data_IF_174942961169
#
_entry.id   IF_174942961169
#
_cell.length_a   1.000
_cell.length_b   1.000
_cell.length_c   1.000
_cell.angle_alpha   90.00
_cell.angle_beta   90.00
_cell.angle_gamma   90.00
#
_symmetry.space_group_name_H-M   'P 1'
#
loop_
_entity.id
_entity.type
_entity.pdbx_description
1 polymer ?
#
# COMPACT_ATOMS: atom_id res chain seq x y z
N UNK A 1 23.41 46.89 -1.49
CA UNK A 1 24.22 45.58 -1.84
C UNK A 1 24.52 44.79 -0.89
N UNK A 2 23.96 43.50 -1.51
CA UNK A 2 24.34 41.90 -1.24
C UNK A 2 23.55 41.52 0.33
N UNK A 3 22.85 40.80 -0.08
CA UNK A 3 22.00 39.92 0.63
C UNK A 3 23.26 38.77 1.46
N UNK A 4 23.48 38.53 2.65
CA UNK A 4 23.60 37.16 2.95
C UNK A 4 22.95 36.76 3.71
N UNK A 5 21.90 35.70 2.91
CA UNK A 5 21.46 34.22 3.46
C UNK A 5 21.01 34.14 4.67
N UNK A 6 19.65 34.45 5.26
CA UNK A 6 19.00 33.09 6.17
C UNK A 6 19.38 31.97 5.59
N UNK A 7 20.26 30.90 6.70
CA UNK A 7 20.42 29.53 6.30
C UNK A 7 19.28 29.12 6.99
N UNK A 8 18.16 28.93 6.65
CA UNK A 8 16.86 28.50 6.97
C UNK A 8 17.55 26.76 6.18
N UNK A 9 18.10 26.04 7.14
CA UNK A 9 18.06 24.51 6.72
C UNK A 9 17.29 23.85 8.04
N UNK A 10 16.01 24.28 6.63
CA UNK A 10 15.01 23.52 7.29
C UNK A 10 14.91 21.82 6.64
N UNK A 11 15.33 21.07 7.44
CA UNK A 11 15.60 19.69 6.76
C UNK A 11 13.94 18.94 7.09
N UNK A 12 13.16 19.47 5.80
CA UNK A 12 11.90 19.10 5.62
C UNK A 12 12.62 17.35 5.51
N UNK A 13 11.69 16.99 6.75
CA UNK A 13 11.24 15.49 6.87
C UNK A 13 9.99 15.96 6.20
N UNK A 14 10.23 15.04 4.44
CA UNK A 14 9.15 14.41 3.95
C UNK A 14 8.88 13.03 3.98
N UNK A 15 8.20 13.27 5.40
CA UNK A 15 7.40 11.74 5.56
C UNK A 15 6.49 12.07 4.55
N UNK A 16 6.82 11.08 3.35
CA UNK A 16 6.27 10.81 2.33
C UNK A 16 4.85 10.04 2.59
N UNK A 17 3.44 10.82 2.98
CA UNK A 17 2.45 10.05 3.44
C UNK A 17 2.09 9.14 2.40
N UNK A 18 2.56 7.91 2.31
CA UNK A 18 2.12 6.64 1.62
C UNK A 18 1.13 6.09 1.91
N UNK A 19 -0.02 6.83 1.15
CA UNK A 19 -1.20 6.53 1.48
C UNK A 19 -1.75 5.56 0.80
N UNK A 20 -1.77 4.64 2.22
CA UNK A 20 -1.50 2.97 1.98
C UNK A 20 -2.62 2.70 1.12
N UNK A 21 -2.78 2.11 0.19
CA UNK A 21 -3.48 1.30 -0.59
C UNK A 21 -4.33 0.52 -0.25
N UNK A 22 -5.03 0.90 -0.49
CA UNK A 22 -6.32 -0.46 0.28
C UNK A 22 -6.65 -1.55 -1.13
N UNK A 23 -7.33 -2.89 -0.39
CA UNK A 23 -8.06 -3.58 -1.62
C UNK A 23 -8.78 -2.85 -2.51
N UNK A 24 -9.68 -2.05 -1.82
CA UNK A 24 -10.36 -1.39 -2.05
C UNK A 24 -9.74 -0.35 -3.89
N UNK A 25 -8.89 -0.42 -3.84
CA UNK A 25 -7.78 0.56 -4.53
C UNK A 25 -7.75 -0.53 -6.36
N UNK A 26 -7.87 -1.93 -5.98
CA UNK A 26 -7.34 -2.97 -6.75
C UNK A 26 -8.81 -3.28 -7.63
N UNK A 27 -8.79 -3.75 -8.86
CA UNK A 27 -9.70 -4.37 -9.46
C UNK A 27 -9.41 -5.85 -9.33
N UNK A 28 -8.15 -6.59 -9.46
CA UNK A 28 -8.16 -7.70 -9.68
C UNK A 28 -7.15 -7.87 -8.51
N UNK A 29 -6.99 -9.56 -8.13
CA UNK A 29 -6.15 -10.19 -6.97
C UNK A 29 -5.02 -10.40 -7.61
N UNK A 30 -4.79 -10.21 -9.10
CA UNK A 30 -3.29 -10.48 -9.67
C UNK A 30 -2.45 -8.76 -9.69
N UNK A 31 -3.27 -7.42 -9.80
CA UNK A 31 -3.19 -6.54 -9.35
C UNK A 31 -2.48 -6.38 -7.90
N UNK A 32 -3.23 -6.33 -7.31
CA UNK A 32 -3.08 -6.57 -5.81
C UNK A 32 -1.90 -6.84 -4.96
N UNK A 33 -1.94 -8.57 -5.53
CA UNK A 33 -0.39 -9.34 -5.48
C UNK A 33 0.73 -8.66 -5.75
N UNK A 34 0.65 -8.26 -6.97
CA UNK A 34 1.87 -8.01 -7.99
C UNK A 34 2.58 -6.38 -6.63
N UNK A 35 1.22 -5.72 -6.05
CA UNK A 35 1.45 -4.11 -5.40
C UNK A 35 2.22 -4.78 -4.01
N UNK A 36 2.01 -6.04 -3.71
CA UNK A 36 2.22 -6.78 -2.49
C UNK A 36 3.30 -7.02 -2.47
N UNK A 37 3.67 -7.87 -3.84
CA UNK A 37 5.10 -8.23 -3.35
C UNK A 37 6.28 -7.44 -3.94
N UNK A 38 6.21 -6.15 -4.61
CA UNK A 38 6.82 -4.58 -4.43
C UNK A 38 6.81 -3.95 -3.80
N UNK A 39 6.14 -3.67 -3.11
CA UNK A 39 5.77 -2.68 -1.88
C UNK A 39 5.76 -3.19 -0.64
N UNK A 40 5.92 -4.07 -0.70
CA UNK A 40 5.61 -5.42 0.85
C UNK A 40 4.73 -4.88 1.80
N UNK A 41 3.33 -4.30 0.82
CA UNK A 41 2.45 -3.53 1.62
C UNK A 41 1.52 -4.38 2.53
N UNK A 42 2.19 -5.06 3.85
CA UNK A 42 1.68 -5.94 4.76
C UNK A 42 -0.30 -5.48 4.90
N UNK A 43 -0.66 -4.06 4.88
CA UNK A 43 -1.53 -3.86 5.05
C UNK A 43 -2.88 -4.82 4.34
N UNK A 44 -2.31 -5.29 3.15
CA UNK A 44 -3.29 -5.71 1.72
C UNK A 44 -3.59 -7.42 2.06
N UNK A 45 -2.44 -7.66 2.79
CA UNK A 45 -2.63 -9.49 3.48
C UNK A 45 -2.51 -9.47 5.15
N UNK A 46 -3.57 -9.48 5.41
CA UNK A 46 -4.17 -9.06 6.55
C UNK A 46 -3.99 -10.27 7.63
N UNK A 47 -4.23 -11.43 6.99
CA UNK A 47 -3.79 -12.91 7.61
C UNK A 47 -2.31 -13.19 7.46
N UNK A 48 -1.66 -12.67 6.72
CA UNK A 48 0.34 -13.07 6.66
C UNK A 48 0.24 -14.18 6.18
N UNK A 49 -0.12 -14.75 4.94
CA UNK A 49 -0.34 -16.33 4.10
C UNK A 49 0.21 -15.83 3.14
N UNK A 50 0.58 -14.60 2.53
CA UNK A 50 1.50 -14.27 1.21
C UNK A 50 0.62 -13.75 -0.04
N UNK A 51 -1.17 -14.17 0.20
CA UNK A 51 -1.89 -13.68 -0.51
C UNK A 51 -2.77 -12.28 -0.26
N UNK A 52 -2.54 -11.68 -1.11
CA UNK A 52 -2.88 -10.05 -0.72
C UNK A 52 -4.55 -10.13 -1.33
N UNK A 53 -5.44 -9.18 -0.53
CA UNK A 53 -6.60 -8.97 -0.47
C UNK A 53 -7.18 -9.84 -1.23
N UNK A 54 -7.18 -11.07 -0.54
CA UNK A 54 -7.83 -12.40 -1.15
C UNK A 54 -9.17 -12.75 -2.19
N UNK A 55 -9.69 -12.13 -2.28
CA UNK A 55 -10.77 -12.16 -3.11
C UNK A 55 -11.15 -10.40 -3.23
N UNK A 56 -11.41 -9.11 -2.77
CA UNK A 56 -11.58 -8.20 -2.66
C UNK A 56 -12.89 -8.13 -2.10
N UNK A 57 -13.47 -7.32 -1.67
CA UNK A 57 -13.25 -5.54 -1.45
C UNK A 57 -12.82 -5.00 -0.02
N UNK A 58 -11.61 -5.93 0.68
CA UNK A 58 -11.08 -5.63 1.98
C UNK A 58 -9.77 -6.51 2.38
N UNK A 59 -9.96 -7.76 1.73
CA UNK A 59 -8.71 -8.83 2.39
C UNK A 59 -8.80 -9.52 3.39
N UNK A 60 -8.27 -10.72 2.93
CA UNK A 60 -8.23 -12.28 3.83
C UNK A 60 -9.59 -12.49 3.24
N UNK A 61 -10.05 -12.99 1.97
CA UNK A 61 -11.12 -14.28 2.00
C UNK A 61 -10.42 -15.94 1.61
N UNK A 62 -9.27 -16.20 1.98
CA UNK A 62 -8.96 -17.22 2.30
C UNK A 62 -9.12 -17.81 0.80
N UNK A 63 -8.39 -17.60 -0.39
CA UNK A 63 -7.87 -18.25 -1.56
C UNK A 63 -9.30 -18.67 -2.62
N UNK A 64 -10.13 -17.93 -2.86
CA UNK A 64 -12.02 -18.27 -3.72
C UNK A 64 -11.44 -18.19 -5.29
N UNK A 65 -12.32 -20.11 -6.03
CA UNK A 65 -11.95 -19.97 -6.92
C UNK A 65 -13.92 -19.57 -7.64
N UNK A 66 -14.34 -19.79 -6.45
CA UNK A 66 -16.34 -19.38 -6.37
C UNK A 66 -16.75 -19.20 -4.78
N UNK A 67 -17.01 -18.40 -4.41
CA UNK A 67 -17.09 -18.27 -2.76
C UNK A 67 -18.79 -19.14 -2.44
N UNK A 68 -18.51 -20.41 -2.50
CA UNK A 68 -20.08 -20.56 -1.67
C UNK A 68 -20.44 -20.41 -0.78
N UNK A 69 -21.43 -19.66 -0.57
CA UNK A 69 -22.48 -18.99 0.60
C UNK A 69 -21.75 -19.13 2.47
#
# INVERSE_FOLDING_TARGET
MKFLILSISALSLFCGTANAKSCKSFKTHAEAQKYYETHKAKSLDRDGDGSACDCLPGGSGRKCPNHKK
#
